data_IF_976494451550
#
_entry.id   IF_976494451550
#
_cell.length_a   1.000
_cell.length_b   1.000
_cell.length_c   1.000
_cell.angle_alpha   90.00
_cell.angle_beta   90.00
_cell.angle_gamma   90.00
#
_symmetry.space_group_name_H-M   'P 1'
#
loop_
_entity.id
_entity.type
_entity.pdbx_description
1 polymer ?
#
# COMPACT_ATOMS: atom_id res chain seq x y z
N UNK A 1 10.93 7.82 -15.64
CA UNK A 1 10.71 6.49 -15.36
C UNK A 1 11.86 5.65 -14.62
N UNK A 2 11.88 4.69 -13.46
CA UNK A 2 13.13 4.42 -12.70
C UNK A 2 13.26 2.91 -14.13
N UNK A 3 14.25 2.26 -13.57
CA UNK A 3 14.78 0.83 -13.88
C UNK A 3 13.73 -0.33 -12.98
N UNK A 4 13.31 0.12 -11.80
CA UNK A 4 13.28 -0.47 -10.79
C UNK A 4 11.62 -0.69 -11.00
N UNK A 5 10.76 0.79 -11.36
CA UNK A 5 9.57 0.18 -11.49
C UNK A 5 9.16 -0.84 -12.98
N UNK A 6 10.00 -0.57 -13.58
CA UNK A 6 9.73 -1.23 -15.42
C UNK A 6 10.19 -2.67 -14.89
N UNK A 7 10.91 -3.15 -14.26
CA UNK A 7 10.83 -4.92 -13.16
C UNK A 7 9.88 -4.89 -12.72
N UNK A 8 9.47 -4.38 -11.69
CA UNK A 8 8.92 -4.63 -10.70
C UNK A 8 6.97 -4.99 -11.28
N UNK A 9 6.46 -3.63 -12.45
CA UNK A 9 5.52 -3.86 -12.74
C UNK A 9 5.07 -5.09 -13.92
N UNK A 10 6.03 -5.55 -13.99
CA UNK A 10 6.13 -7.25 -14.36
C UNK A 10 5.16 -8.31 -13.91
N UNK A 11 5.82 -7.75 -12.40
CA UNK A 11 5.48 -8.61 -11.32
C UNK A 11 3.85 -8.46 -10.50
N UNK A 12 3.44 -7.37 -11.08
CA UNK A 12 2.07 -6.77 -10.77
C UNK A 12 0.69 -7.35 -11.58
N UNK A 13 -0.36 -7.25 -11.11
CA UNK A 13 -1.48 -7.89 -11.28
C UNK A 13 -1.93 -6.93 -12.40
N UNK A 14 -1.05 -7.50 -13.37
CA UNK A 14 -1.00 -6.45 -14.87
C UNK A 14 -3.11 -6.39 -15.39
N UNK A 15 -3.75 -7.14 -14.95
CA UNK A 15 -5.10 -6.74 -15.02
C UNK A 15 -5.72 -5.50 -14.40
N UNK A 16 -5.30 -5.18 -13.32
CA UNK A 16 -5.79 -3.72 -12.92
C UNK A 16 -5.98 -2.35 -13.92
N UNK A 17 -4.25 -2.84 -14.49
CA UNK A 17 -4.77 -1.67 -15.20
C UNK A 17 -5.42 -1.72 -16.85
N UNK A 18 -5.91 -2.82 -17.01
CA UNK A 18 -6.56 -2.98 -18.03
C UNK A 18 -8.55 -3.20 -18.45
N UNK A 19 -8.18 -2.25 -17.09
CA UNK A 19 -9.83 -2.27 -17.08
C UNK A 19 -10.63 -1.27 -17.51
N UNK A 20 -11.95 -1.22 -18.75
CA UNK A 20 -12.44 -0.55 -18.96
C UNK A 20 -13.53 -0.32 -18.44
N UNK A 21 -13.95 -0.98 -18.01
CA UNK A 21 -15.76 -0.71 -17.05
C UNK A 21 -15.20 -0.10 -16.32
N UNK A 22 -16.23 0.81 -15.67
CA UNK A 22 -16.23 1.74 -15.07
C UNK A 22 -17.22 1.49 -13.60
N UNK A 23 -16.93 0.92 -12.45
CA UNK A 23 -18.29 1.18 -11.36
C UNK A 23 -17.55 1.32 -10.23
N UNK A 24 -17.92 1.34 -9.32
CA UNK A 24 -17.75 2.41 -7.71
C UNK A 24 -17.66 1.36 -6.65
N UNK A 25 -17.42 -0.44 -7.37
CA UNK A 25 -17.40 -1.39 -5.98
C UNK A 25 -15.82 -1.29 -5.46
N UNK A 26 -15.71 -1.67 -4.42
CA UNK A 26 -14.81 -1.58 -3.50
C UNK A 26 -14.85 -3.23 -3.23
N UNK A 27 -13.53 -3.74 -2.72
CA UNK A 27 -13.26 -5.18 -2.38
C UNK A 27 -14.34 -5.44 -1.28
N UNK A 28 -14.78 -4.56 -0.41
CA UNK A 28 -16.01 -4.93 0.75
C UNK A 28 -17.47 -4.78 0.04
N UNK A 29 -17.69 -4.35 -0.94
CA UNK A 29 -18.71 -4.11 -1.70
C UNK A 29 -19.08 -5.32 -3.11
N UNK A 30 -17.54 -5.41 -2.88
CA UNK A 30 -17.56 -7.07 -3.69
C UNK A 30 -17.83 -8.38 -3.16
N UNK A 31 -17.41 -8.54 -1.63
CA UNK A 31 -17.86 -9.08 -0.65
C UNK A 31 -19.32 -9.44 -0.23
N UNK A 32 -19.78 -8.27 -0.21
CA UNK A 32 -21.06 -8.28 0.06
C UNK A 32 -22.31 -8.25 -0.77
N UNK A 33 -21.96 -8.09 -2.08
CA UNK A 33 -22.50 -8.65 -3.35
C UNK A 33 -22.20 -10.12 -4.19
N UNK A 34 -21.85 -11.07 -2.96
CA UNK A 34 -21.95 -12.56 -3.17
C UNK A 34 -22.17 -12.81 -4.56
N UNK A 35 -21.02 -12.39 -5.13
CA UNK A 35 -20.51 -12.79 -6.51
C UNK A 35 -19.56 -13.60 -6.55
N UNK A 36 -19.37 -14.66 -5.30
CA UNK A 36 -18.27 -15.83 -5.55
C UNK A 36 -18.98 -16.91 -4.59
N UNK A 37 -18.17 -18.25 -4.62
CA UNK A 37 -18.83 -19.12 -3.89
C UNK A 37 -17.80 -19.50 -2.50
N UNK A 38 -18.14 -20.08 -2.01
CA UNK A 38 -17.20 -20.32 -0.56
C UNK A 38 -16.68 -21.69 -1.34
N UNK A 39 -14.71 -21.11 -1.10
CA UNK A 39 -14.36 -22.45 -1.77
C UNK A 39 -14.05 -23.45 -0.46
N UNK A 40 -13.37 -22.52 0.63
CA UNK A 40 -12.87 -23.03 1.71
C UNK A 40 -13.38 -22.50 2.81
N UNK A 41 -13.42 -23.05 4.61
CA UNK A 41 -14.01 -22.19 5.71
C UNK A 41 -13.12 -22.49 6.35
N UNK A 42 -12.22 -22.57 7.05
CA UNK A 42 -11.05 -22.91 7.64
C UNK A 42 -11.42 -22.70 9.20
N UNK A 43 -11.88 -21.20 9.56
CA UNK A 43 -12.79 -21.38 10.76
C UNK A 43 -13.30 -19.69 11.19
N UNK A 44 -14.07 -18.93 11.92
CA UNK A 44 -14.25 -17.50 11.85
C UNK A 44 -13.54 -16.27 11.55
N UNK A 45 -12.47 -16.95 10.89
CA UNK A 45 -10.96 -15.46 11.06
C UNK A 45 -10.25 -16.17 9.52
N UNK A 46 -10.47 -16.85 8.98
CA UNK A 46 -9.87 -17.32 7.52
C UNK A 46 -10.79 -17.86 7.01
N UNK A 47 -10.73 -17.74 5.60
CA UNK A 47 -11.89 -18.30 4.48
C UNK A 47 -10.95 -18.36 3.16
N UNK A 48 -11.54 -18.62 2.21
CA UNK A 48 -11.00 -18.90 0.64
C UNK A 48 -12.41 -18.73 -0.23
N UNK A 49 -12.53 -17.53 -1.02
CA UNK A 49 -13.55 -17.40 -1.61
C UNK A 49 -13.60 -17.69 -3.52
N UNK A 50 -13.66 -18.41 -4.05
CA UNK A 50 -13.75 -18.63 -5.57
C UNK A 50 -14.44 -18.01 -6.24
N UNK A 51 -14.32 -16.80 -7.41
CA UNK A 51 -14.72 -16.35 -7.82
C UNK A 51 -14.45 -16.61 -9.33
N UNK A 52 -15.96 -16.66 -10.19
CA UNK A 52 -16.13 -17.11 -11.53
C UNK A 52 -15.79 -15.72 -12.26
N UNK A 53 -16.33 -14.68 -12.00
CA UNK A 53 -16.47 -13.56 -13.20
C UNK A 53 -15.30 -12.38 -12.56
N UNK A 54 -13.96 -12.74 -12.85
CA UNK A 54 -12.96 -11.97 -12.67
C UNK A 54 -12.62 -10.86 -13.09
N UNK A 55 -13.46 -9.88 -13.40
CA UNK A 55 -13.84 -8.61 -14.06
C UNK A 55 -14.12 -7.92 -12.64
N UNK A 56 -15.36 -8.48 -12.10
CA UNK A 56 -15.39 -7.81 -11.07
C UNK A 56 -15.13 -7.35 -10.38
N UNK A 57 -13.66 -8.53 -9.72
CA UNK A 57 -12.94 -8.64 -8.51
C UNK A 57 -11.95 -7.36 -8.90
N UNK A 58 -11.05 -7.35 -9.88
CA UNK A 58 -10.35 -6.43 -10.49
C UNK A 58 -10.57 -5.30 -10.68
N UNK A 59 -11.80 -4.78 -10.94
CA UNK A 59 -12.69 -3.45 -10.68
C UNK A 59 -12.48 -3.37 -9.01
N UNK A 60 -12.94 -3.97 -8.51
CA UNK A 60 -13.25 -3.61 -7.09
C UNK A 60 -11.61 -3.31 -6.15
N UNK A 61 -10.41 -3.91 -7.13
CA UNK A 61 -9.41 -3.46 -6.51
C UNK A 61 -9.00 -2.46 -7.13
N UNK A 62 -9.00 -2.48 -8.45
CA UNK A 62 -8.90 -0.99 -9.04
C UNK A 62 -9.12 0.39 -8.19
N UNK A 63 -10.85 0.50 -8.02
CA UNK A 63 -11.20 0.93 -7.10
C UNK A 63 -10.07 1.34 -6.21
N UNK A 64 -10.30 0.47 -5.38
CA UNK A 64 -9.57 0.89 -3.99
C UNK A 64 -8.28 1.25 -3.79
N UNK A 65 -7.48 0.62 -5.44
CA UNK A 65 -5.98 0.90 -5.42
C UNK A 65 -6.19 2.25 -5.90
N UNK A 66 -6.69 2.85 -6.27
CA UNK A 66 -6.76 3.92 -6.94
C UNK A 66 -6.85 5.30 -6.03
N UNK A 67 -7.82 4.70 -4.97
CA UNK A 67 -8.55 5.75 -3.86
C UNK A 67 -7.17 5.81 -2.80
N UNK A 68 -6.60 4.55 -3.06
CA UNK A 68 -5.54 4.70 -1.68
C UNK A 68 -4.38 5.18 -2.39
N UNK A 69 -3.85 6.06 -3.71
CA UNK A 69 -2.98 5.95 -4.69
C UNK A 69 -3.10 7.57 -4.17
N UNK A 70 -4.45 7.86 -4.87
CA UNK A 70 -4.47 9.23 -4.71
C UNK A 70 -4.57 10.13 -3.26
N UNK A 71 -5.12 9.48 -2.19
CA UNK A 71 -4.82 9.73 -0.93
C UNK A 71 -3.17 9.60 -0.54
N UNK A 72 -2.51 8.92 -1.33
CA UNK A 72 -0.77 8.88 -0.54
C UNK A 72 -0.44 10.21 -1.46
N UNK A 73 -0.70 10.32 -2.68
CA UNK A 73 -0.54 11.38 -3.62
C UNK A 73 -1.02 12.70 -3.07
N UNK A 74 -2.08 13.49 -2.41
CA UNK A 74 -2.75 14.47 -2.18
C UNK A 74 -2.20 14.60 -0.32
N UNK A 75 -1.41 13.22 0.14
CA UNK A 75 -0.67 13.60 1.40
C UNK A 75 0.78 13.64 1.43
N UNK A 76 1.20 13.76 0.47
CA UNK A 76 2.86 13.47 0.22
C UNK A 76 2.74 15.38 -0.64
N UNK A 77 1.88 15.61 -1.31
CA UNK A 77 2.26 17.10 -2.03
C UNK A 77 1.37 17.86 -0.96
N UNK A 78 1.01 17.93 0.15
CA UNK A 78 0.20 18.46 1.14
C UNK A 78 1.15 19.02 2.46
N UNK A 79 2.71 18.32 2.18
CA UNK A 79 3.42 18.57 3.11
C UNK A 79 4.16 20.26 2.39
N UNK A 80 3.41 21.12 3.57
CA UNK A 80 4.12 22.28 3.45
C UNK A 80 4.21 22.65 5.04
N UNK A 81 4.67 23.96 5.23
CA UNK A 81 4.98 24.58 6.16
C UNK A 81 3.36 25.27 6.86
N UNK A 82 2.98 25.22 8.08
CA UNK A 82 1.99 25.43 9.08
C UNK A 82 2.15 26.95 9.21
N UNK A 83 1.36 28.16 8.87
CA UNK A 83 1.56 29.34 9.07
C UNK A 83 1.88 30.20 10.35
N UNK A 84 0.94 29.19 11.62
CA UNK A 84 1.02 29.74 12.71
C UNK A 84 2.52 29.06 13.73
N UNK A 85 2.63 27.66 13.36
CA UNK A 85 3.18 26.83 14.01
C UNK A 85 4.73 26.51 13.21
N UNK A 86 5.56 27.70 13.09
CA UNK A 86 6.68 27.20 11.76
C UNK A 86 7.71 26.19 12.15
N UNK A 87 7.87 25.85 13.27
CA UNK A 87 8.72 24.98 14.24
C UNK A 87 8.02 23.32 14.86
N UNK A 88 6.85 23.50 14.27
CA UNK A 88 5.76 22.04 14.16
C UNK A 88 6.26 21.61 13.39
N UNK A 89 7.24 19.99 13.22
CA UNK A 89 7.17 19.18 12.49
C UNK A 89 6.34 18.01 12.79
N UNK A 90 5.86 18.20 13.76
CA UNK A 90 5.19 16.52 14.09
C UNK A 90 4.22 16.14 12.90
N UNK A 91 3.27 17.36 12.95
CA UNK A 91 2.04 16.67 11.82
C UNK A 91 3.00 16.76 10.15
N UNK A 92 3.84 17.15 9.95
CA UNK A 92 4.19 16.92 8.92
C UNK A 92 5.17 15.35 8.56
N UNK A 93 5.48 14.89 9.75
CA UNK A 93 6.17 13.80 10.15
C UNK A 93 4.88 12.83 10.16
N UNK A 94 3.78 13.08 10.45
CA UNK A 94 2.36 12.01 10.86
C UNK A 94 2.09 12.17 9.14
N UNK A 95 2.18 13.47 8.44
CA UNK A 95 1.07 13.34 6.96
C UNK A 95 2.44 12.45 6.31
N UNK A 96 3.69 12.95 6.36
CA UNK A 96 4.30 11.55 5.69
C UNK A 96 4.19 10.09 5.82
N UNK A 97 4.03 9.81 7.18
CA UNK A 97 3.66 8.74 7.82
C UNK A 97 2.20 8.30 6.83
N UNK A 98 1.36 8.56 6.70
CA UNK A 98 0.24 8.66 6.09
C UNK A 98 0.42 8.55 5.17
N UNK A 99 0.93 9.25 4.35
CA UNK A 99 1.10 9.42 2.51
C UNK A 99 1.77 8.15 2.46
N UNK A 100 2.84 7.47 2.88
CA UNK A 100 3.72 6.31 2.87
C UNK A 100 2.84 5.13 2.88
N UNK A 101 1.88 4.98 4.03
CA UNK A 101 0.93 3.93 4.59
C UNK A 101 -0.43 4.09 3.12
N UNK A 102 -0.93 4.78 2.71
CA UNK A 102 -1.81 4.64 1.74
C UNK A 102 -1.07 3.98 0.77
N UNK A 103 0.29 4.49 0.66
CA UNK A 103 0.97 4.70 -1.04
C UNK A 103 1.49 2.67 -0.70
N UNK A 104 1.72 1.93 0.66
CA UNK A 104 1.59 0.56 0.39
C UNK A 104 0.34 0.24 0.63
N UNK A 105 -0.62 0.19 1.02
CA UNK A 105 -1.84 -0.28 0.72
C UNK A 105 -2.70 -0.13 -0.90
N UNK A 106 -2.01 1.16 -1.31
CA UNK A 106 -2.14 0.99 -3.05
C UNK A 106 -1.31 0.03 -3.94
N UNK A 107 0.28 0.07 -3.23
CA UNK A 107 1.18 -0.83 -3.74
C UNK A 107 0.86 -2.32 -3.71
N UNK A 108 0.33 -3.05 -2.69
CA UNK A 108 -0.17 -3.94 -1.84
C UNK A 108 -1.43 -4.74 -3.03
N UNK A 109 -2.12 -3.72 -3.47
CA UNK A 109 -3.31 -4.00 -4.49
C UNK A 109 -2.69 -3.90 -6.04
N UNK A 110 -1.79 -3.32 -6.52
CA UNK A 110 -1.52 -3.57 -7.35
C UNK A 110 -0.10 -5.11 -7.83
N UNK A 111 0.12 -5.56 -6.34
CA UNK A 111 0.60 -6.71 -6.81
C UNK A 111 -0.33 -7.77 -6.18
N UNK A 112 -1.77 -7.74 -6.27
CA UNK A 112 -2.90 -8.66 -5.85
C UNK A 112 -3.15 -9.03 -4.88
N UNK A 113 -2.52 -8.21 -3.70
CA UNK A 113 -3.08 -8.24 -2.54
C UNK A 113 -3.55 -6.92 -1.65
N UNK A 114 -4.23 -7.60 -0.37
CA UNK A 114 -5.22 -5.90 0.21
C UNK A 114 -5.23 -6.21 1.36
N UNK A 115 -5.24 -4.72 2.32
CA UNK A 115 -5.45 -5.26 3.57
C UNK A 115 -6.65 -3.98 3.65
N UNK A 116 -8.01 -5.51 4.23
CA UNK A 116 -9.28 -4.38 4.18
C UNK A 116 -9.95 -4.21 5.34
N UNK A 117 -11.09 -3.39 6.05
CA UNK A 117 -11.76 -3.58 7.06
C UNK A 117 -13.00 -4.45 6.23
N UNK A 118 -13.47 -5.75 6.75
CA UNK A 118 -14.98 -6.27 6.85
C UNK A 118 -15.85 -6.21 8.17
N UNK A 119 -16.44 -5.11 7.98
CA UNK A 119 -17.64 -4.58 8.64
C UNK A 119 -18.58 -6.24 9.23
N UNK A 120 -19.65 -5.72 10.05
CA UNK A 120 -20.26 -6.91 10.62
C UNK A 120 -21.20 -7.63 8.97
N UNK A 121 -21.62 -6.25 8.59
CA UNK A 121 -22.77 -6.59 6.94
C UNK A 121 -21.95 -7.62 6.06
N UNK A 122 -20.53 -7.50 5.91
CA UNK A 122 -19.53 -7.95 5.41
C UNK A 122 -19.33 -9.52 5.66
N UNK A 123 -18.79 -10.08 6.90
CA UNK A 123 -18.98 -10.98 7.57
C UNK A 123 -19.94 -12.07 7.15
N UNK A 124 -21.23 -11.23 7.58
CA UNK A 124 -22.43 -11.94 7.59
C UNK A 124 -22.94 -12.31 6.11
N UNK A 125 -22.58 -11.53 4.95
CA UNK A 125 -22.77 -11.86 3.69
C UNK A 125 -21.54 -13.27 3.35
N UNK A 126 -20.38 -13.32 3.72
CA UNK A 126 -20.36 -14.90 3.88
C UNK A 126 -20.50 -15.55 4.77
N UNK A 127 -20.97 -15.61 5.93
CA UNK A 127 -21.52 -16.49 6.46
C UNK A 127 -22.88 -16.66 5.57
N UNK A 128 -23.47 -16.00 5.45
CA UNK A 128 -25.03 -16.52 4.57
C UNK A 128 -24.82 -17.28 3.33
N UNK A 129 -23.53 -17.10 2.44
CA UNK A 129 -22.98 -17.73 1.60
C UNK A 129 -23.03 -19.09 1.96
N UNK A 130 -21.77 -19.27 2.91
CA UNK A 130 -21.50 -20.73 3.69
C UNK A 130 -22.40 -21.50 3.98
N UNK A 131 -23.43 -21.04 4.45
CA UNK A 131 -24.73 -21.87 4.95
C UNK A 131 -25.40 -21.99 3.79
N UNK A 132 -26.11 -21.05 2.85
CA UNK A 132 -26.55 -21.82 1.41
C UNK A 132 -25.80 -22.57 0.69
N UNK A 133 -24.85 -22.60 0.66
CA UNK A 133 -23.59 -23.74 0.43
C UNK A 133 -23.72 -24.92 1.40
N UNK A 134 -24.11 -25.16 2.16
CA UNK A 134 -23.77 -25.77 3.41
C UNK A 134 -22.47 -26.45 4.14
N UNK A 135 -22.00 -25.33 3.98
CA UNK A 135 -20.14 -25.34 4.22
C UNK A 135 -19.61 -24.93 4.79
N UNK A 136 -20.93 -24.44 6.26
CA UNK A 136 -20.83 -23.23 7.53
C UNK A 136 -20.15 -24.62 8.92
N UNK A 137 -19.97 -25.69 8.62
CA UNK A 137 -18.97 -26.67 9.09
C UNK A 137 -19.29 -26.24 10.65
N UNK A 138 -20.74 -26.26 11.58
CA UNK A 138 -20.51 -26.00 12.61
C UNK A 138 -20.03 -24.61 13.18
N UNK A 139 -19.52 -23.57 12.13
CA UNK A 139 -18.70 -22.10 12.51
C UNK A 139 -20.70 -21.24 12.10
N UNK A 140 -20.61 -20.46 13.46
CA UNK A 140 -22.13 -19.72 14.05
C UNK A 140 -21.75 -18.53 13.31
N UNK A 141 -20.78 -17.55 12.83
CA UNK A 141 -20.20 -16.27 12.10
C UNK A 141 -19.59 -16.29 11.53
N UNK A 142 -18.60 -15.48 10.46
CA UNK A 142 -17.90 -15.31 10.24
C UNK A 142 -17.38 -14.04 11.25
N UNK A 143 -16.21 -13.84 11.93
CA UNK A 143 -16.11 -11.94 12.70
C UNK A 143 -15.88 -11.08 11.89
N UNK A 144 -16.19 -10.07 12.49
CA UNK A 144 -15.96 -8.82 11.42
C UNK A 144 -14.71 -8.26 11.86
N UNK A 145 -13.87 -7.14 11.00
CA UNK A 145 -12.39 -6.78 11.55
C UNK A 145 -11.55 -6.44 10.39
N UNK A 146 -10.28 -6.09 10.75
CA UNK A 146 -9.26 -6.05 9.61
C UNK A 146 -9.10 -7.75 8.83
N UNK A 147 -8.57 -7.34 8.12
CA UNK A 147 -8.39 -8.96 7.05
C UNK A 147 -7.38 -8.37 5.75
N UNK A 148 -6.40 -9.55 6.14
CA UNK A 148 -5.76 -9.61 4.38
C UNK A 148 -6.25 -10.36 3.41
N UNK A 149 -6.21 -10.00 2.51
CA UNK A 149 -7.11 -10.66 0.93
C UNK A 149 -5.62 -10.77 0.00
N UNK A 150 -5.23 -12.02 -0.39
CA UNK A 150 -4.62 -12.58 -1.02
C UNK A 150 -5.30 -13.20 -2.23
N UNK A 151 -4.76 -12.26 -3.34
CA UNK A 151 -5.73 -12.92 -4.93
C UNK A 151 -5.40 -13.82 -5.42
N UNK A 152 -5.60 -14.69 -5.77
CA UNK A 152 -5.11 -15.84 -6.75
C UNK A 152 -6.13 -15.44 -8.17
N UNK A 153 -5.74 -14.88 -8.87
CA UNK A 153 -6.41 -14.69 -10.18
C UNK A 153 -6.34 -15.36 -11.14
N UNK A 154 -5.46 -16.56 -11.09
CA UNK A 154 -5.20 -17.93 -12.36
C UNK A 154 -6.51 -18.98 -11.87
N UNK A 155 -6.48 -18.90 -10.27
CA UNK A 155 -7.20 -19.92 -9.93
C UNK A 155 -8.26 -19.33 -9.62
N UNK A 156 -8.62 -17.80 -9.52
CA UNK A 156 -9.75 -17.75 -9.24
C UNK A 156 -10.32 -17.21 -7.58
N UNK A 157 -9.36 -17.09 -7.14
CA UNK A 157 -9.43 -17.86 -5.54
C UNK A 157 -9.06 -15.95 -4.55
N UNK A 158 -9.85 -15.73 -4.01
CA UNK A 158 -9.35 -14.86 -2.60
C UNK A 158 -9.10 -15.48 -0.93
N UNK A 159 -8.17 -15.65 -0.33
CA UNK A 159 -8.09 -16.10 0.66
C UNK A 159 -7.97 -14.68 1.60
N UNK A 160 -8.47 -14.88 2.40
CA UNK A 160 -9.13 -14.10 3.59
C UNK A 160 -8.75 -14.64 5.24
N UNK A 161 -7.93 -13.82 5.51
CA UNK A 161 -6.95 -14.09 6.80
C UNK A 161 -7.24 -12.85 7.80
N UNK A 162 -7.85 -13.12 9.26
CA UNK A 162 -7.87 -12.10 9.77
C UNK A 162 -6.71 -11.22 10.51
N UNK A 163 -6.58 -10.07 10.44
CA UNK A 163 -5.49 -9.17 11.29
C UNK A 163 -5.88 -8.90 12.58
N UNK A 164 -4.60 -8.42 13.13
CA UNK A 164 -4.91 -7.94 15.22
C UNK A 164 -4.78 -6.35 14.84
N UNK A 165 -3.95 -5.75 14.37
CA UNK A 165 -3.63 -3.94 13.97
C UNK A 165 -3.30 -3.85 12.60
N UNK A 166 -4.31 -2.87 12.26
CA UNK A 166 -4.10 -1.83 11.35
C UNK A 166 -2.82 -1.18 10.67
N UNK A 167 -2.33 -0.97 11.56
CA UNK A 167 -1.00 -0.18 10.95
C UNK A 167 -0.13 -1.37 10.71
N UNK A 168 0.45 -1.89 11.73
CA UNK A 168 1.76 -2.40 12.53
C UNK A 168 1.26 -4.02 11.16
N UNK A 169 -0.08 -4.58 10.59
CA UNK A 169 0.27 -5.89 10.04
C UNK A 169 -0.12 -5.38 8.48
N UNK A 170 -0.47 -4.06 8.47
CA UNK A 170 -0.56 -3.77 7.00
C UNK A 170 0.97 -3.56 6.59
N UNK A 171 2.12 -3.08 7.47
CA UNK A 171 3.27 -3.18 7.79
C UNK A 171 3.98 -4.22 7.55
N UNK A 172 3.32 -5.27 7.43
CA UNK A 172 3.76 -6.86 7.64
C UNK A 172 3.35 -7.39 6.30
N UNK A 173 2.38 -7.36 5.87
CA UNK A 173 2.16 -7.51 4.87
C UNK A 173 2.73 -6.73 3.71
N UNK A 174 2.86 -5.51 3.79
CA UNK A 174 3.88 -4.90 2.69
C UNK A 174 5.52 -5.47 3.00
N UNK A 175 5.79 -5.72 3.90
CA UNK A 175 7.29 -6.75 4.06
C UNK A 175 7.64 -8.04 3.32
N UNK A 176 5.92 -8.65 3.80
CA UNK A 176 5.57 -10.42 3.29
C UNK A 176 5.53 -9.93 1.34
N UNK A 177 4.94 -8.53 0.77
CA UNK A 177 5.03 -8.16 -0.65
C UNK A 177 6.70 -7.52 -1.10
N UNK A 178 7.09 -7.64 -0.29
CA UNK A 178 8.83 -6.91 -0.52
C UNK A 178 9.68 -8.16 -0.71
N UNK A 179 9.27 -9.33 0.15
CA UNK A 179 10.10 -10.69 -0.13
C UNK A 179 9.73 -10.97 -1.27
N UNK A 180 7.98 -11.43 -1.66
CA UNK A 180 7.34 -11.96 -3.03
C UNK A 180 8.13 -11.62 -3.88
N UNK A 181 8.32 -9.88 -3.68
CA UNK A 181 9.21 -9.05 -5.19
C UNK A 181 10.50 -9.66 -5.32
N UNK A 182 10.92 -9.83 -4.35
CA UNK A 182 12.49 -9.86 -4.48
C UNK A 182 13.02 -11.83 -4.53
N UNK A 183 11.86 -12.59 -4.29
CA UNK A 183 12.05 -13.96 -4.75
C UNK A 183 11.47 -14.34 -6.01
N UNK A 184 10.78 -13.11 -6.91
CA UNK A 184 10.63 -13.37 -8.16
C UNK A 184 11.00 -12.63 -9.32
N UNK A 185 12.26 -12.04 -8.58
CA UNK A 185 12.63 -10.94 -9.75
C UNK A 185 13.23 -12.09 -11.05
N UNK A 186 13.46 -13.10 -10.77
CA UNK A 186 14.17 -13.99 -11.92
C UNK A 186 13.37 -14.49 -13.07
N UNK A 187 11.86 -14.17 -13.05
CA UNK A 187 10.85 -14.71 -13.58
C UNK A 187 10.22 -13.52 -14.36
N UNK A 188 11.19 -12.17 -14.42
CA UNK A 188 11.16 -10.85 -14.89
C UNK A 188 12.21 -11.45 -15.78
N UNK A 189 11.13 -10.47 -17.25
CA UNK A 189 12.04 -10.87 -18.41
C UNK A 189 13.29 -9.31 -18.83
N UNK A 190 13.41 -8.76 -17.34
CA UNK A 190 14.28 -7.70 -17.82
C UNK A 190 15.59 -8.36 -17.79
N UNK A 191 16.94 -7.40 -18.47
CA UNK A 191 18.30 -7.59 -18.04
C UNK A 191 18.78 -8.31 -16.72
N UNK A 192 19.87 -8.80 -16.74
CA UNK A 192 20.22 -9.13 -15.18
C UNK A 192 20.55 -8.08 -14.36
N UNK A 193 21.35 -7.20 -15.24
CA UNK A 193 21.71 -5.70 -14.07
C UNK A 193 20.57 -5.05 -13.54
N UNK A 194 19.51 -5.52 -14.50
CA UNK A 194 18.20 -4.27 -14.04
C UNK A 194 17.19 -4.89 -13.34
N UNK A 195 17.52 -6.48 -12.98
CA UNK A 195 17.16 -7.07 -11.76
C UNK A 195 17.94 -6.67 -10.50
N UNK A 196 19.39 -6.79 -10.81
CA UNK A 196 20.47 -6.45 -9.78
C UNK A 196 19.73 -5.44 -8.54
N UNK A 197 19.58 -3.85 -9.41
CA UNK A 197 19.13 -2.99 -9.48
C UNK A 197 18.17 -3.06 -8.59
N UNK A 198 17.00 -3.44 -8.87
CA UNK A 198 15.51 -3.41 -8.58
C UNK A 198 15.76 -4.25 -7.02
N UNK A 199 16.55 -5.43 -6.85
CA UNK A 199 16.63 -6.42 -5.66
C UNK A 199 17.87 -5.87 -4.55
N UNK A 200 18.55 -4.59 -5.15
CA UNK A 200 19.14 -3.60 -4.19
C UNK A 200 18.35 -2.74 -3.39
N UNK A 201 17.36 -2.06 -4.15
CA UNK A 201 16.30 -1.04 -4.08
C UNK A 201 15.53 -1.90 -2.76
N UNK A 202 14.87 -3.09 -3.01
CA UNK A 202 13.95 -3.87 -2.28
C UNK A 202 14.87 -4.53 -1.23
N UNK A 203 15.90 -4.69 -1.21
CA UNK A 203 16.99 -5.01 0.29
C UNK A 203 17.14 -3.79 1.21
N UNK A 204 17.65 -2.65 0.42
CA UNK A 204 17.27 -1.05 1.27
C UNK A 204 16.48 -1.13 1.69
N UNK A 205 14.82 -0.80 1.09
CA UNK A 205 13.58 -0.71 1.36
C UNK A 205 13.62 -1.39 2.69
N UNK A 206 13.67 -2.78 2.81
CA UNK A 206 13.49 -3.89 3.38
C UNK A 206 14.13 -3.69 4.92
N UNK A 207 15.15 -3.04 4.72
CA UNK A 207 15.84 -2.70 5.83
C UNK A 207 15.78 -1.22 6.48
N UNK A 208 14.98 -0.36 5.84
CA UNK A 208 14.43 0.87 6.30
C UNK A 208 13.11 0.48 6.82
N UNK A 209 12.15 -0.09 6.33
CA UNK A 209 10.96 -0.29 6.58
C UNK A 209 11.15 -1.29 8.40
N UNK A 210 12.35 -1.86 8.11
CA UNK A 210 12.51 -2.87 9.86
C UNK A 210 13.12 -2.05 10.57
N UNK A 211 13.87 -0.97 10.31
CA UNK A 211 15.08 -0.28 10.56
C UNK A 211 16.38 -1.41 11.08
N UNK A 212 17.09 -1.82 10.28
CA UNK A 212 17.77 -2.83 9.95
C UNK A 212 17.67 -4.37 10.79
N UNK A 213 16.40 -4.63 11.00
CA UNK A 213 15.71 -5.63 11.58
C UNK A 213 15.47 -5.89 13.03
N UNK A 214 15.50 -4.08 13.68
CA UNK A 214 14.86 -3.58 15.11
C UNK A 214 13.08 -4.11 15.22
N UNK A 215 12.74 -3.62 14.34
CA UNK A 215 11.38 -4.05 13.77
C UNK A 215 11.24 -5.28 13.08
N UNK A 216 11.20 -6.29 13.59
CA UNK A 216 11.47 -8.08 12.62
C UNK A 216 10.02 -8.00 11.75
N UNK A 217 8.87 -7.85 11.90
CA UNK A 217 7.77 -7.54 11.57
C UNK A 217 7.60 -6.22 9.95
N UNK A 218 8.67 -5.42 9.98
CA UNK A 218 8.46 -4.21 8.55
C UNK A 218 7.72 -3.01 9.32
N UNK A 219 7.31 -3.02 10.73
CA UNK A 219 6.15 -2.01 11.01
C UNK A 219 7.14 -1.12 11.90
N UNK A 220 8.50 -0.50 11.59
CA UNK A 220 9.26 0.66 12.21
C UNK A 220 8.56 1.40 12.30
N UNK A 221 7.96 2.02 10.88
CA UNK A 221 7.11 3.44 10.44
C UNK A 221 5.68 3.55 11.24
N UNK A 222 5.40 2.36 11.88
CA UNK A 222 4.46 2.73 12.73
C UNK A 222 4.41 2.94 14.05
N UNK A 223 5.68 2.23 14.33
CA UNK A 223 6.37 2.80 15.81
C UNK A 223 6.98 4.33 15.80
N UNK A 224 7.61 4.63 14.43
CA UNK A 224 7.71 6.26 14.75
C UNK A 224 6.38 7.13 14.87
N UNK A 225 5.46 6.71 14.00
CA UNK A 225 4.54 7.50 14.29
C UNK A 225 3.42 7.76 15.24
N UNK A 226 3.54 6.81 15.99
CA UNK A 226 3.01 6.28 17.59
C UNK A 226 3.83 7.09 18.15
N UNK A 227 5.27 6.94 18.64
CA UNK A 227 6.46 8.14 19.26
C UNK A 227 5.98 9.41 19.11
N UNK A 228 5.66 9.69 18.08
CA UNK A 228 5.54 11.25 17.73
C UNK A 228 4.48 11.39 18.43
N UNK A 229 2.89 10.42 17.86
CA UNK A 229 1.57 11.39 18.08
C UNK A 229 1.15 11.14 19.02
N UNK A 230 1.47 9.77 19.94
CA UNK A 230 0.85 9.58 21.31
C UNK A 230 1.74 9.81 22.51
N UNK A 231 2.99 9.31 21.67
CA UNK A 231 4.08 10.04 23.35
C UNK A 231 4.96 11.00 22.92
N UNK A 232 4.75 12.08 22.05
CA UNK A 232 5.25 13.11 21.89
C UNK A 232 6.97 13.56 22.00
N UNK A 233 7.31 12.38 21.43
CA UNK A 233 8.82 12.16 21.19
C UNK A 233 9.20 12.76 20.64
N UNK A 234 10.89 12.60 20.53
CA UNK A 234 11.75 13.02 19.00
C UNK A 234 11.63 15.24 19.25
N UNK A 235 10.88 15.64 20.26
CA UNK A 235 11.06 17.10 20.22
C UNK A 235 10.21 17.82 19.37
N UNK A 236 10.04 17.36 18.70
CA UNK A 236 8.68 18.01 17.18
C UNK A 236 7.11 18.22 17.40
N UNK A 237 6.70 17.97 18.74
CA UNK A 237 5.29 19.42 19.39
C UNK A 237 6.05 19.96 20.39
N UNK A 238 5.32 21.07 20.23
CA UNK A 238 5.70 22.23 21.13
C UNK A 238 5.89 21.60 22.94
N UNK A 239 6.79 22.04 23.85
CA UNK A 239 7.90 23.55 23.61
C UNK A 239 9.12 22.91 22.54
N UNK A 240 8.81 22.08 21.59
CA UNK A 240 10.34 21.70 21.01
C UNK A 240 11.77 21.59 21.44
N UNK A 241 11.86 21.23 22.73
CA UNK A 241 12.89 20.52 23.35
C UNK A 241 13.54 19.59 22.81
N UNK A 242 14.78 19.97 22.15
CA UNK A 242 15.83 18.65 21.69
C UNK A 242 15.53 18.16 20.35
N UNK A 243 14.77 19.05 19.14
CA UNK A 243 14.47 18.90 18.31
C UNK A 243 15.46 18.68 17.38
N UNK A 244 15.61 17.66 16.46
CA UNK A 244 16.88 17.60 15.83
C UNK A 244 16.32 17.67 14.46
N UNK A 245 15.15 18.04 14.08
CA UNK A 245 14.20 18.01 12.90
C UNK A 245 13.30 18.88 12.44
N UNK A 246 14.00 20.11 11.45
CA UNK A 246 13.66 21.03 11.58
C UNK A 246 12.61 21.20 9.96
N UNK A 247 11.40 21.40 9.98
CA UNK A 247 10.80 21.88 9.04
C UNK A 247 10.86 21.59 7.85
N UNK A 248 11.75 22.87 7.28
CA UNK A 248 12.58 22.66 6.56
C UNK A 248 13.33 21.69 5.55
N UNK A 249 13.89 20.73 6.37
CA UNK A 249 14.62 19.66 6.34
C UNK A 249 13.62 18.21 5.70
N UNK A 250 12.12 18.59 6.17
CA UNK A 250 10.88 17.57 5.90
C UNK A 250 10.43 17.91 4.67
N UNK A 251 10.30 19.05 4.56
CA UNK A 251 9.73 19.68 3.09
C UNK A 251 10.76 19.84 1.81
N UNK A 252 12.34 19.96 2.40
CA UNK A 252 13.24 19.39 1.33
C UNK A 252 13.18 18.07 1.04
N UNK A 253 13.10 17.14 2.15
CA UNK A 253 13.24 15.71 1.84
C UNK A 253 11.88 15.06 0.74
N UNK A 254 10.81 15.58 1.16
CA UNK A 254 9.26 15.41 0.70
C UNK A 254 9.33 15.58 -0.61
N UNK A 255 9.98 16.45 -1.12
CA UNK A 255 10.20 17.21 -2.75
C UNK A 255 10.63 15.81 -3.18
N UNK A 256 11.49 15.01 -2.99
CA UNK A 256 12.06 13.32 -3.44
C UNK A 256 10.85 12.71 -4.24
N UNK A 257 9.84 12.66 -3.42
CA UNK A 257 8.88 11.76 -4.01
C UNK A 257 8.56 12.01 -5.18
N UNK A 258 8.88 13.13 -5.89
CA UNK A 258 8.55 12.82 -7.20
C UNK A 258 9.85 12.57 -8.46
N UNK A 259 11.23 11.62 -7.27
CA UNK A 259 12.25 11.71 -8.52
C UNK A 259 12.43 10.23 -8.08
N UNK A 260 13.84 9.79 -8.16
CA UNK A 260 13.83 8.13 -8.78
C UNK A 260 13.61 7.65 -7.34
N UNK A 261 12.52 6.02 -6.70
CA UNK A 261 12.59 5.90 -5.97
C UNK A 261 13.66 5.00 -4.91
N UNK A 262 14.91 5.15 -5.55
CA UNK A 262 16.08 5.28 -4.45
C UNK A 262 17.07 6.39 -3.97
N UNK A 263 16.89 7.64 -5.02
CA UNK A 263 17.33 8.58 -4.44
C UNK A 263 17.01 8.62 -2.90
N UNK A 264 15.92 8.98 -2.87
CA UNK A 264 15.87 9.31 -1.33
C UNK A 264 16.14 8.19 -0.12
N UNK A 265 16.64 7.04 -0.58
CA UNK A 265 17.51 6.05 0.34
C UNK A 265 18.58 5.86 0.25
N UNK A 266 19.36 6.47 -1.06
CA UNK A 266 20.77 6.46 -0.88
C UNK A 266 21.49 7.94 0.07
N UNK A 267 20.43 9.27 0.34
CA UNK A 267 20.65 10.37 0.92
C UNK A 267 21.46 9.88 2.68
N UNK A 268 22.16 10.43 2.95
CA UNK A 268 23.36 10.20 3.92
C UNK A 268 22.38 11.57 5.20
N UNK A 269 21.24 10.40 5.67
CA UNK A 269 20.62 10.61 6.89
C UNK A 269 21.32 10.61 8.07
N UNK A 270 20.56 12.32 8.77
CA UNK A 270 21.52 12.72 10.08
C UNK A 270 20.83 11.97 11.44
N UNK A 271 19.94 11.79 11.10
CA UNK A 271 19.34 11.22 12.56
C UNK A 271 17.83 10.25 12.02
N UNK A 272 17.08 9.61 12.88
CA UNK A 272 16.48 8.77 13.34
C UNK A 272 14.97 9.15 12.29
N UNK A 273 14.57 10.42 12.69
CA UNK A 273 13.31 11.38 11.76
C UNK A 273 13.95 11.21 9.97
N UNK A 274 14.74 11.84 9.87
CA UNK A 274 15.14 12.00 8.47
C UNK A 274 15.46 10.43 7.87
N UNK A 275 16.06 9.74 8.25
CA UNK A 275 15.73 8.38 7.70
C UNK A 275 14.16 7.79 7.29
N UNK A 276 13.11 7.89 8.88
CA UNK A 276 11.71 8.33 8.58
C UNK A 276 11.54 8.63 6.87
N UNK A 277 11.45 9.82 7.23
CA UNK A 277 10.86 10.68 6.19
C UNK A 277 11.14 10.22 4.68
N UNK A 278 12.60 10.00 4.61
CA UNK A 278 13.45 9.09 3.50
C UNK A 278 12.55 8.00 3.08
N UNK A 279 12.25 7.21 4.10
CA UNK A 279 12.16 5.84 3.64
C UNK A 279 10.45 5.63 3.37
N UNK A 280 9.09 6.98 3.53
CA UNK A 280 8.18 7.41 3.74
C UNK A 280 7.89 7.50 1.89
N UNK A 281 8.92 8.74 1.68
CA UNK A 281 9.16 9.14 0.42
C UNK A 281 9.53 7.97 -0.54
N UNK A 282 10.24 7.32 0.02
CA UNK A 282 10.94 6.12 -1.22
C UNK A 282 9.73 5.11 -1.81
N UNK A 283 8.75 4.66 -0.68
CA UNK A 283 7.71 3.97 -0.66
C UNK A 283 6.48 4.89 -1.58
N UNK A 284 6.31 6.26 -1.23
CA UNK A 284 5.61 7.18 -2.13
C UNK A 284 5.97 6.98 -3.69
N UNK A 285 6.91 7.45 -3.85
CA UNK A 285 8.24 7.22 -5.06
C UNK A 285 7.94 6.33 -6.34
N UNK A 286 8.13 5.28 -5.15
CA UNK A 286 7.66 3.83 -5.81
C UNK A 286 6.44 3.55 -6.23
N UNK A 287 5.30 3.94 -5.52
CA UNK A 287 3.92 3.61 -6.30
C UNK A 287 3.53 4.93 -7.11
N UNK A 288 4.29 6.09 -7.65
CA UNK A 288 4.45 6.92 -8.38
C UNK A 288 4.57 6.40 -9.56
N UNK A 289 6.20 5.80 -9.54
CA UNK A 289 6.48 5.23 -10.57
C UNK A 289 6.25 3.72 -11.54
N UNK A 290 5.12 3.06 -10.38
CA UNK A 290 4.57 2.18 -10.90
C UNK A 290 3.53 2.65 -11.90
N UNK A 291 2.97 3.29 -11.38
CA UNK A 291 1.58 3.70 -11.55
C UNK A 291 1.90 4.90 -12.83
N UNK A 292 3.39 5.50 -13.16
CA UNK A 292 3.33 6.04 -14.46
C UNK A 292 4.15 4.92 -15.40
N UNK A 293 4.71 3.99 -15.21
CA UNK A 293 5.27 3.28 -15.87
C UNK A 293 3.54 1.98 -15.99
N UNK A 294 2.73 1.90 -15.46
CA UNK A 294 1.39 1.28 -16.12
C UNK A 294 0.59 1.97 -16.57
N UNK A 295 0.80 3.49 -17.38
CA UNK A 295 -0.04 4.48 -17.83
C UNK A 295 -0.42 4.00 -19.22
N UNK A 296 0.95 3.69 -19.91
CA UNK A 296 0.99 3.62 -21.45
C UNK A 296 -0.24 2.24 -21.46
N UNK A 297 -0.01 0.90 -20.37
CA UNK A 297 -1.02 -0.32 -20.47
C UNK A 297 -2.05 -0.01 -20.64
N UNK A 298 -2.86 1.31 -20.47
CA UNK A 298 -4.28 1.08 -20.01
C UNK A 298 -4.66 1.58 -21.85
N UNK A 299 -5.79 0.65 -21.69
CA UNK A 299 -6.42 1.11 -23.27
C UNK A 299 -7.37 1.76 -23.69
N UNK A 300 -8.10 2.22 -22.69
CA UNK A 300 -9.08 3.65 -22.66
C UNK A 300 -8.97 4.77 -21.78
N UNK A 301 -9.64 5.64 -22.32
CA UNK A 301 -9.93 6.78 -21.56
C UNK A 301 -10.74 6.49 -20.33
N UNK A 302 -11.61 5.28 -20.03
CA UNK A 302 -12.64 5.02 -19.16
C UNK A 302 -12.07 4.48 -18.38
N UNK A 303 -10.47 4.13 -18.21
CA UNK A 303 -9.87 3.45 -17.33
C UNK A 303 -10.03 4.22 -15.54
N UNK A 304 -10.28 3.28 -14.61
CA UNK A 304 -10.35 3.57 -13.39
C UNK A 304 -8.99 4.94 -12.80
N UNK A 305 -7.62 4.19 -13.23
CA UNK A 305 -6.64 5.47 -13.13
C UNK A 305 -6.10 6.57 -13.60
N UNK A 306 -6.70 6.76 -14.88
CA UNK A 306 -6.77 7.73 -16.12
C UNK A 306 -7.40 8.89 -15.10
N UNK A 307 -8.83 8.76 -14.77
CA UNK A 307 -9.59 9.65 -14.38
C UNK A 307 -9.35 10.29 -12.68
N UNK A 308 -8.78 9.86 -12.37
CA UNK A 308 -8.30 9.93 -10.58
C UNK A 308 -6.28 10.00 -10.14
N UNK A 309 -6.09 8.72 -10.00
CA UNK A 309 -4.37 8.42 -9.46
C UNK A 309 -3.57 9.24 -10.75
N UNK A 310 -3.67 8.95 -11.97
CA UNK A 310 -3.02 9.56 -12.85
C UNK A 310 -3.33 11.29 -13.19
N UNK A 311 -4.02 11.22 -13.55
CA UNK A 311 -5.11 13.01 -12.98
C UNK A 311 -4.09 13.49 -11.89
N UNK A 312 -4.36 13.31 -10.97
CA UNK A 312 -3.58 14.01 -9.80
C UNK A 312 -2.23 14.24 -10.03
N UNK A 313 -1.36 12.94 -10.61
CA UNK A 313 -0.24 13.18 -10.74
C UNK A 313 0.36 14.40 -11.68
N UNK A 314 -0.78 14.01 -12.96
CA UNK A 314 -0.21 15.42 -13.70
C UNK A 314 -0.86 16.83 -12.98
N UNK A 315 -1.67 16.85 -11.93
CA UNK A 315 -1.96 18.15 -11.33
C UNK A 315 -0.62 18.50 -10.71
N UNK A 316 -0.22 17.39 -10.10
CA UNK A 316 1.09 17.53 -8.75
C UNK A 316 2.57 17.57 -9.89
N UNK A 317 2.41 17.70 -11.79
CA UNK A 317 3.78 17.55 -12.04
C UNK A 317 4.67 16.84 -12.09
N UNK A 318 3.74 15.08 -11.76
CA UNK A 318 4.92 14.17 -11.33
C UNK A 318 4.72 13.07 -11.76
N UNK A 319 4.20 13.78 -13.31
CA UNK A 319 4.36 12.57 -14.41
C UNK A 319 5.78 11.94 -15.73
#
# INVERSE_FOLDING_TARGET
>A
MSIISRVLVQLSFLQLFRIENTSQIDLRAWVANQKYYIDELHDKEEFILYFTYKEYIAIAIANDCNRMATAAIESIEGIQKEPFFHKCSAWLVIRAYYASFFAAHALLRIFGRSCTQLEGEHAAKVFEMALAQGKANGITKIESGFYSAMIDYELGKVHFKKLKDSHADTWSEFNRLIHFLMDNLEHTISPAKNREISFDYLKDLKSNISRSGCATKGNWLSNVRNNVNYRHEYGVWFPYINSLLKCDDIIRLARYWKDDPQLSLRLQMRNELELFIATCVSVVSLLRDIINEAIPRMSTRKNIFKNWAAKILNLSGAV
#
